data_IF_100063998566
#
_entry.id   IF_100063998566
#
_cell.length_a   1.000
_cell.length_b   1.000
_cell.length_c   1.000
_cell.angle_alpha   90.00
_cell.angle_beta   90.00
_cell.angle_gamma   90.00
#
_symmetry.space_group_name_H-M   'P 1'
#
loop_
_entity.id
_entity.type
_entity.pdbx_description
1 polymer ?
#
# COMPACT_ATOMS: atom_id res chain seq x y z
N UNK A 1 -14.46 -9.86 -17.44
CA UNK A 1 -14.07 -10.31 -16.19
C UNK A 1 -12.79 -9.16 -14.78
N UNK A 2 -13.40 -8.63 -13.31
CA UNK A 2 -12.62 -7.95 -12.90
C UNK A 2 -11.29 -8.36 -12.74
N UNK A 3 -10.37 -7.03 -12.76
CA UNK A 3 -9.09 -7.58 -13.14
C UNK A 3 -8.48 -8.03 -11.50
N UNK A 4 -9.30 -7.66 -10.54
CA UNK A 4 -8.42 -8.14 -9.43
C UNK A 4 -9.93 -8.59 -8.48
N UNK A 5 -9.69 -9.87 -8.09
CA UNK A 5 -10.35 -10.75 -7.27
C UNK A 5 -10.97 -9.97 -5.79
N UNK A 6 -12.23 -9.83 -5.88
CA UNK A 6 -12.10 -9.16 -4.09
C UNK A 6 -11.94 -9.89 -3.05
N UNK A 7 -12.11 -11.11 -2.96
CA UNK A 7 -11.05 -12.32 -2.14
C UNK A 7 -9.74 -12.21 -1.94
N UNK A 8 -9.25 -12.02 -3.00
CA UNK A 8 -7.52 -11.87 -2.58
C UNK A 8 -7.44 -10.51 -2.62
N UNK A 9 -8.01 -9.49 -2.78
CA UNK A 9 -7.42 -8.45 -2.06
C UNK A 9 -7.49 -8.04 -1.01
N UNK A 10 -9.07 -8.86 -0.54
CA UNK A 10 -8.97 -8.72 1.18
C UNK A 10 -7.75 -9.51 1.99
N UNK A 11 -7.23 -10.17 1.17
CA UNK A 11 -5.97 -11.39 1.99
C UNK A 11 -5.07 -9.57 2.27
N UNK A 12 -4.94 -8.89 1.61
CA UNK A 12 -4.01 -7.87 1.55
C UNK A 12 -4.63 -6.38 2.38
N UNK A 13 -5.88 -6.52 2.31
CA UNK A 13 -6.02 -5.14 3.05
C UNK A 13 -6.54 -5.19 4.88
N UNK A 14 -7.04 -6.78 5.02
CA UNK A 14 -7.53 -6.98 6.42
C UNK A 14 -6.47 -6.90 7.23
N UNK A 15 -5.31 -7.66 6.86
CA UNK A 15 -4.41 -7.08 7.86
C UNK A 15 -3.91 -6.27 8.42
N UNK A 16 -3.92 -5.72 7.53
CA UNK A 16 -3.39 -3.80 7.74
C UNK A 16 -4.32 -3.18 8.22
N UNK A 17 -5.91 -3.11 7.89
CA UNK A 17 -6.90 -2.71 8.92
C UNK A 17 -6.83 -3.13 10.29
N UNK A 18 -6.36 -4.46 10.52
CA UNK A 18 -6.47 -5.05 11.98
C UNK A 18 -5.13 -4.33 12.65
N UNK A 19 -3.96 -4.00 12.17
CA UNK A 19 -2.91 -4.14 12.63
C UNK A 19 -2.66 -1.99 12.72
N UNK A 20 -3.07 -1.64 11.89
CA UNK A 20 -3.13 0.29 11.31
C UNK A 20 -3.39 0.87 13.05
N UNK A 21 -4.03 0.81 13.66
CA UNK A 21 -4.82 1.17 14.94
C UNK A 21 -3.56 0.78 15.82
N UNK A 22 -3.20 -0.40 16.57
CA UNK A 22 -2.04 -0.47 17.19
C UNK A 22 -0.79 -0.18 16.74
N UNK A 23 0.31 0.16 15.48
CA UNK A 23 1.22 0.88 14.92
C UNK A 23 0.85 2.39 15.20
N UNK A 24 -0.13 2.56 14.85
CA UNK A 24 -0.48 4.37 15.34
C UNK A 24 -0.40 4.26 16.55
N UNK A 25 -0.79 3.70 17.78
CA UNK A 25 -0.49 4.02 19.32
C UNK A 25 0.95 3.81 19.14
N UNK A 26 1.84 2.65 18.36
CA UNK A 26 2.75 2.30 19.20
C UNK A 26 3.83 3.62 18.51
N UNK A 27 3.32 4.32 17.81
CA UNK A 27 4.43 5.91 17.49
C UNK A 27 3.85 6.78 18.13
N UNK A 28 2.49 6.71 19.00
CA UNK A 28 2.20 7.77 20.34
C UNK A 28 3.16 7.64 21.39
N UNK A 29 2.99 6.68 21.44
CA UNK A 29 3.94 5.79 22.93
C UNK A 29 5.63 5.47 22.53
N UNK A 30 6.05 5.78 21.45
CA UNK A 30 7.69 5.62 21.22
C UNK A 30 7.75 4.48 21.40
N UNK A 31 6.70 2.84 21.00
CA UNK A 31 7.39 1.72 21.43
C UNK A 31 8.35 1.38 20.25
N UNK A 32 9.64 0.88 20.70
CA UNK A 32 10.52 0.13 19.76
C UNK A 32 9.35 -0.96 18.73
N UNK A 33 8.65 -1.30 18.88
CA UNK A 33 8.06 -2.58 18.06
C UNK A 33 7.30 -1.67 16.99
N UNK A 34 6.94 -0.67 17.17
CA UNK A 34 6.52 0.53 15.77
C UNK A 34 7.38 -0.55 14.52
N UNK A 35 8.74 0.03 14.90
CA UNK A 35 9.38 -0.39 13.38
C UNK A 35 9.17 -1.51 12.68
N UNK A 36 9.26 -2.02 13.61
CA UNK A 36 8.94 -3.82 12.61
C UNK A 36 7.82 -4.56 12.19
N UNK A 37 6.50 -3.79 13.08
CA UNK A 37 5.38 -3.52 12.73
C UNK A 37 4.83 -2.81 11.15
N UNK A 38 6.20 -1.88 11.05
CA UNK A 38 5.93 -1.09 10.10
C UNK A 38 7.04 -1.70 9.29
N UNK A 39 8.02 -2.17 9.08
CA UNK A 39 8.42 -3.60 7.78
C UNK A 39 7.57 -4.54 7.77
N UNK A 40 6.88 -5.26 8.39
CA UNK A 40 6.14 -6.13 8.07
C UNK A 40 4.85 -4.91 6.86
N UNK A 41 4.39 -4.23 7.18
CA UNK A 41 3.16 -3.46 6.82
C UNK A 41 4.03 -3.19 5.11
N UNK A 42 5.61 -2.50 5.57
CA UNK A 42 5.75 -2.37 4.12
C UNK A 42 5.73 -3.35 3.12
N UNK A 43 6.05 -4.64 3.53
CA UNK A 43 5.98 -5.76 2.64
C UNK A 43 4.95 -6.57 1.83
N UNK A 44 4.13 -6.18 3.48
CA UNK A 44 2.13 -6.85 3.05
C UNK A 44 2.06 -5.50 1.61
N UNK A 45 2.33 -4.37 1.98
CA UNK A 45 1.83 -3.01 0.97
C UNK A 45 3.03 -3.84 -0.23
N UNK A 46 3.97 -3.82 -0.32
CA UNK A 46 5.08 -4.07 -1.79
C UNK A 46 4.22 -5.66 -2.42
N UNK A 47 3.74 -6.98 -1.57
CA UNK A 47 3.15 -7.75 -2.21
C UNK A 47 1.80 -8.02 -2.50
N UNK A 48 1.11 -6.82 -2.50
CA UNK A 48 0.06 -6.28 -2.78
C UNK A 48 0.20 -5.30 -4.24
N UNK A 49 1.27 -4.86 -4.67
CA UNK A 49 1.40 -4.21 -5.76
C UNK A 49 2.52 -5.09 -6.48
N UNK A 50 2.61 -6.21 -6.66
CA UNK A 50 2.83 -7.29 -7.14
C UNK A 50 1.89 -8.51 -7.35
N UNK A 51 0.92 -8.48 -6.80
CA UNK A 51 -0.33 -9.23 -7.04
C UNK A 51 -1.19 -7.94 -7.61
N UNK A 52 -1.02 -6.98 -7.72
CA UNK A 52 -1.40 -5.76 -8.77
C UNK A 52 -0.93 -6.01 -10.27
N UNK A 53 -0.15 -6.93 -10.51
CA UNK A 53 1.28 -6.76 -11.54
C UNK A 53 1.50 -5.50 -12.06
N UNK A 54 2.26 -5.38 -13.41
CA UNK A 54 2.50 -4.05 -13.62
C UNK A 54 2.35 -4.35 -15.38
N UNK A 55 2.70 -2.58 -15.29
CA UNK A 55 2.20 -2.22 -16.91
C UNK A 55 3.03 -1.07 -17.34
N UNK A 56 3.24 -0.95 -18.88
CA UNK A 56 4.07 0.23 -19.46
C UNK A 56 3.71 1.32 -19.39
N UNK A 57 3.73 2.19 -18.57
CA UNK A 57 3.54 3.59 -18.70
C UNK A 57 3.59 4.61 -19.55
N UNK A 58 2.89 4.50 -20.68
CA UNK A 58 2.78 5.31 -21.70
C UNK A 58 3.77 6.51 -22.03
N UNK A 59 3.54 7.37 -20.75
CA UNK A 59 4.30 8.78 -20.69
C UNK A 59 5.89 8.43 -20.51
N UNK A 60 6.35 7.59 -19.69
CA UNK A 60 6.89 7.39 -18.94
C UNK A 60 8.31 6.19 -20.04
N UNK A 61 7.32 5.55 -20.64
CA UNK A 61 8.46 4.15 -21.37
C UNK A 61 8.46 3.03 -20.30
N UNK A 62 8.22 3.28 -18.93
CA UNK A 62 8.79 2.07 -17.39
C UNK A 62 7.72 1.46 -16.94
N UNK A 63 8.09 0.30 -16.74
CA UNK A 63 7.23 -0.76 -16.07
C UNK A 63 6.52 -0.27 -14.84
N UNK A 64 5.58 0.09 -14.78
CA UNK A 64 5.06 0.22 -13.05
C UNK A 64 3.75 0.07 -12.62
N UNK A 65 3.74 -0.95 -11.28
CA UNK A 65 2.79 -1.27 -10.66
C UNK A 65 1.41 -0.44 -10.68
N UNK A 66 0.43 -1.42 -11.49
CA UNK A 66 -1.22 -1.35 -11.82
C UNK A 66 -1.67 -0.40 -10.57
N UNK A 67 -1.17 -1.67 -9.60
CA UNK A 67 -1.96 -0.63 -8.50
C UNK A 67 -0.92 0.43 -7.36
N UNK A 68 -0.07 1.11 -8.11
CA UNK A 68 0.70 2.12 -7.30
C UNK A 68 -0.21 3.43 -7.61
N UNK A 69 -0.25 4.25 -6.20
CA UNK A 69 -0.62 5.56 -6.79
C UNK A 69 0.23 6.32 -7.12
N UNK A 70 -0.37 7.72 -7.48
CA UNK A 70 0.21 8.49 -8.19
C UNK A 70 1.71 9.07 -6.93
N UNK A 71 2.97 9.01 -7.41
CA UNK A 71 4.04 9.21 -6.45
C UNK A 71 4.51 8.13 -5.54
N UNK A 72 3.97 6.87 -6.05
CA UNK A 72 3.83 5.99 -4.57
C UNK A 72 5.06 5.42 -4.58
N UNK A 73 5.98 5.76 -5.57
CA UNK A 73 7.49 5.33 -5.87
C UNK A 73 8.27 6.05 -4.47
N UNK A 74 8.25 7.58 -4.76
CA UNK A 74 8.59 8.32 -4.20
C UNK A 74 8.28 8.19 -2.48
N UNK A 75 7.14 7.88 -2.63
CA UNK A 75 6.44 8.06 -1.20
C UNK A 75 7.06 6.67 -0.44
N UNK A 76 6.89 5.30 -1.22
CA UNK A 76 7.95 4.16 -0.50
C UNK A 76 9.09 4.55 -0.01
N UNK A 77 10.07 4.38 -1.33
CA UNK A 77 11.46 5.26 -0.88
C UNK A 77 11.16 6.20 0.23
N UNK A 78 10.51 7.14 0.53
CA UNK A 78 10.22 8.05 2.26
C UNK A 78 10.08 7.31 3.19
N UNK A 79 9.02 6.25 3.02
CA UNK A 79 8.65 5.81 4.21
C UNK A 79 9.93 4.80 4.70
N UNK A 80 10.27 3.78 3.80
CA UNK A 80 11.88 3.16 4.34
C UNK A 80 12.62 3.75 4.47
N UNK A 81 12.97 5.20 4.26
CA UNK A 81 14.22 5.94 4.68
C UNK A 81 14.02 6.31 6.19
N UNK A 82 12.85 7.10 5.97
CA UNK A 82 11.87 7.45 7.41
C UNK A 82 11.40 6.41 8.29
N UNK A 83 11.46 5.57 8.28
CA UNK A 83 10.26 4.23 9.29
C UNK A 83 10.06 4.87 10.36
N UNK A 84 11.06 5.56 11.11
CA UNK A 84 11.14 6.17 12.94
C UNK A 84 10.09 7.02 13.57
N UNK A 85 9.58 7.80 12.32
CA UNK A 85 8.57 9.14 11.85
C UNK A 85 7.04 8.53 11.70
N UNK A 86 6.71 9.11 12.77
CA UNK A 86 4.95 8.71 12.76
C UNK A 86 4.40 9.65 11.20
N UNK A 87 5.33 10.30 10.46
CA UNK A 87 4.47 11.00 9.38
C UNK A 87 5.03 9.81 7.94
N UNK A 88 5.93 8.36 8.73
CA UNK A 88 5.84 7.53 7.52
C UNK A 88 4.45 6.43 7.41
N UNK A 89 4.37 6.23 8.40
CA UNK A 89 2.93 5.90 9.21
C UNK A 89 1.66 6.31 8.32
N UNK A 90 1.99 7.81 8.43
CA UNK A 90 0.79 8.75 7.81
C UNK A 90 0.81 8.52 6.19
N UNK A 91 2.03 8.10 5.76
CA UNK A 91 2.28 8.03 3.96
C UNK A 91 2.07 6.86 3.87
N UNK A 92 2.41 5.71 4.56
CA UNK A 92 1.94 3.76 4.33
C UNK A 92 0.37 3.91 4.65
N UNK A 93 -0.15 4.73 5.44
CA UNK A 93 -1.87 4.08 5.27
C UNK A 93 -2.18 4.91 4.14
N UNK A 94 -1.87 6.28 3.96
CA UNK A 94 -2.89 6.67 3.02
C UNK A 94 -2.39 6.08 1.42
N UNK A 95 -0.81 5.16 1.34
CA UNK A 95 -0.75 4.49 0.18
C UNK A 95 -1.55 3.25 0.53
N UNK A 96 -2.29 2.74 1.44
CA UNK A 96 -3.18 1.81 1.24
C UNK A 96 -4.48 1.90 1.15
N UNK A 97 -4.84 3.22 1.27
CA UNK A 97 -6.17 3.92 1.03
C UNK A 97 -6.53 4.48 -0.75
N UNK A 98 -5.21 4.78 -0.73
CA UNK A 98 -5.04 4.92 -2.23
C UNK A 98 -5.35 3.67 -2.77
N UNK A 99 -4.72 2.55 -3.15
CA UNK A 99 -4.65 1.56 -3.63
C UNK A 99 -5.49 0.92 -3.38
N UNK A 100 -6.42 0.69 -1.93
CA UNK A 100 -7.79 0.35 -1.91
C UNK A 100 -9.06 1.36 -3.05
N UNK A 101 -8.98 2.65 -3.51
CA UNK A 101 -9.59 3.32 -4.35
C UNK A 101 -9.12 2.71 -5.84
N UNK A 102 -8.20 3.16 -5.85
CA UNK A 102 -7.43 2.28 -7.44
C UNK A 102 -7.99 1.10 -7.66
N UNK A 103 -7.81 0.08 -6.72
CA UNK A 103 -8.26 -1.37 -6.95
C UNK A 103 -10.01 -1.29 -7.18
N UNK A 104 -10.68 -0.73 -6.68
CA UNK A 104 -12.18 -0.65 -6.55
C UNK A 104 -12.31 -0.40 -7.92
N UNK A 105 -12.06 1.04 -8.68
CA UNK A 105 -11.91 1.85 -9.76
C UNK A 105 -11.59 0.66 -11.21
N UNK A 106 -10.37 0.05 -10.94
CA UNK A 106 -10.48 -0.92 -11.97
C UNK A 106 -11.90 -2.42 -11.68
N UNK A 107 -11.98 -2.34 -10.81
CA UNK A 107 -12.94 -4.30 -10.46
C UNK A 107 -14.51 -3.48 -11.22
N UNK A 108 -14.50 -2.00 -11.17
CA UNK A 108 -15.92 -1.64 -11.93
C UNK A 108 -15.67 -1.40 -13.16
N UNK A 109 -14.49 -0.52 -13.90
CA UNK A 109 -14.41 -0.23 -14.89
C UNK A 109 -13.97 -1.28 -16.18
N UNK A 110 -13.81 -2.79 -15.54
CA UNK A 110 -13.49 -3.81 -16.18
C UNK A 110 -14.99 -4.50 -16.11
N UNK A 111 -16.79 -3.90 -16.21
CA UNK A 111 -17.54 -4.81 -16.22
C UNK A 111 -18.59 -4.33 -17.54
N UNK A 112 -18.18 -3.11 -18.10
CA UNK A 112 -18.36 -2.52 -19.09
C UNK A 112 -18.05 -3.53 -20.44
#
# INVERSE_FOLDING_TARGET
>A
MSRFSKDLLKTYFEPWDNVKEAIAQMYEENEPLRVEQMEQSIQQYIQLLEYGGTEVNNQTGKNEYILLPLNGTERLEFIKKQIHSRYAFVQLSALFDETRKKAARLSVTNKS
#
